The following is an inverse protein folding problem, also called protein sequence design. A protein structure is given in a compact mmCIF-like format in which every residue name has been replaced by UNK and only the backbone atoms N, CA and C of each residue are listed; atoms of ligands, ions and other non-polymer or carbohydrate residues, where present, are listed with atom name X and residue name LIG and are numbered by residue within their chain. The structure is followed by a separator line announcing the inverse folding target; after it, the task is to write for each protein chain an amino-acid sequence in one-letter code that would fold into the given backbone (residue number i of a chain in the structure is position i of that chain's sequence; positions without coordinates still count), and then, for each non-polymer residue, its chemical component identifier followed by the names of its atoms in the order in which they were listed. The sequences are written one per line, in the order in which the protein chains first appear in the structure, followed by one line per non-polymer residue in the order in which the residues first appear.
data_IF_322073045784
#
_entry.id   IF_322073045784
#
_cell.length_a   1.000
_cell.length_b   1.000
_cell.length_c   1.000
_cell.angle_alpha   90.00
_cell.angle_beta   90.00
_cell.angle_gamma   90.00
#
_symmetry.space_group_name_H-M   'P 1'
#
loop_
_entity.id
_entity.type
_entity.pdbx_description
1 polymer ?
#
# COMPACT_ATOMS: atom_id res chain seq x y z
N UNK A 1 42.50 24.71 -15.30
CA UNK A 1 41.81 25.09 -14.22
C UNK A 1 41.42 23.62 -14.12
N UNK A 2 41.80 22.66 -13.73
CA UNK A 2 41.70 20.92 -13.71
C UNK A 2 40.90 20.90 -12.49
N UNK A 3 39.37 20.22 -13.28
CA UNK A 3 38.15 20.12 -12.59
C UNK A 3 38.98 18.85 -11.26
N UNK A 4 38.44 18.65 -10.04
CA UNK A 4 38.56 17.56 -9.17
C UNK A 4 37.52 16.67 -9.47
N UNK A 5 38.03 15.20 -8.86
CA UNK A 5 37.35 13.86 -9.42
C UNK A 5 36.39 14.06 -8.34
N UNK A 6 35.42 13.70 -8.52
CA UNK A 6 34.01 13.48 -7.42
C UNK A 6 34.13 12.47 -6.84
N UNK A 7 33.90 12.68 -5.49
CA UNK A 7 33.73 11.27 -4.17
C UNK A 7 33.37 9.96 -5.23
N UNK A 8 33.60 8.92 -4.81
CA UNK A 8 33.17 7.61 -5.39
C UNK A 8 31.70 7.74 -4.48
N UNK A 9 30.74 7.72 -4.76
CA UNK A 9 29.38 7.37 -4.02
C UNK A 9 29.22 6.23 -3.28
N UNK A 10 29.46 6.17 -2.17
CA UNK A 10 29.08 5.36 -0.98
C UNK A 10 27.87 4.10 -1.14
N UNK A 11 27.89 3.25 -1.18
CA UNK A 11 26.75 2.19 -1.37
C UNK A 11 25.87 2.34 -0.28
N UNK A 12 24.84 3.00 -0.22
CA UNK A 12 23.72 2.81 0.63
C UNK A 12 23.59 1.57 1.43
N UNK A 13 24.08 1.57 2.79
CA UNK A 13 24.12 1.22 3.58
C UNK A 13 22.41 -0.21 3.41
N UNK A 14 22.32 -1.24 3.40
CA UNK A 14 21.54 -2.38 3.18
C UNK A 14 20.41 -1.68 3.89
N UNK A 15 18.93 -1.88 3.80
CA UNK A 15 17.60 -1.11 4.00
C UNK A 15 17.93 -2.44 5.04
N UNK A 16 17.19 -1.21 6.71
CA UNK A 16 16.86 -2.03 7.91
C UNK A 16 15.66 -1.30 8.55
N UNK A 17 14.33 -1.89 8.22
CA UNK A 17 13.03 -1.91 8.46
C UNK A 17 12.57 -0.94 9.83
N UNK A 18 13.99 -1.56 10.79
CA UNK A 18 13.51 -0.88 12.21
C UNK A 18 13.88 0.67 12.41
N UNK A 19 14.44 1.07 11.07
CA UNK A 19 14.95 2.53 10.88
C UNK A 19 14.23 3.14 10.68
N UNK A 20 12.79 2.45 10.11
CA UNK A 20 11.40 3.48 9.72
C UNK A 20 10.54 3.54 10.44
N UNK A 21 9.96 2.63 10.99
CA UNK A 21 9.06 2.60 11.96
C UNK A 21 9.22 3.12 13.92
N UNK A 22 8.47 4.18 13.55
CA UNK A 22 8.50 4.36 15.25
C UNK A 22 8.20 3.54 16.28
N UNK A 23 7.12 2.66 15.77
CA UNK A 23 6.74 1.44 16.57
C UNK A 23 7.34 0.70 16.89
N UNK A 24 8.90 0.33 16.05
CA UNK A 24 9.91 -0.30 16.18
C UNK A 24 10.84 -0.16 17.04
N UNK A 25 11.18 1.51 17.31
CA UNK A 25 11.86 1.54 18.72
C UNK A 25 12.18 3.03 18.40
N UNK A 26 11.32 4.27 17.17
CA UNK A 26 12.11 6.19 17.39
C UNK A 26 11.14 6.01 18.41
N UNK A 27 11.80 7.44 18.79
CA UNK A 27 11.29 8.36 19.72
C UNK A 27 10.82 9.43 19.11
N UNK A 28 9.54 9.92 19.41
CA UNK A 28 8.68 11.01 18.99
C UNK A 28 8.82 12.32 19.82
N UNK A 29 9.69 12.89 18.29
CA UNK A 29 9.87 14.40 19.03
C UNK A 29 8.39 15.01 18.71
N UNK A 30 8.11 16.35 18.62
CA UNK A 30 7.36 17.39 18.99
C UNK A 30 7.56 17.75 17.46
N UNK A 31 6.89 18.15 16.65
CA UNK A 31 6.92 18.42 14.97
C UNK A 31 7.25 20.07 15.43
N UNK A 32 8.49 20.37 14.65
CA UNK A 32 8.37 21.99 14.18
C UNK A 32 7.22 22.90 14.50
N UNK A 33 7.29 24.43 15.08
CA UNK A 33 6.45 25.58 15.33
C UNK A 33 5.51 25.83 13.99
N UNK A 34 7.19 25.41 12.41
CA UNK A 34 6.04 25.67 11.19
C UNK A 34 4.73 25.02 11.10
N UNK A 35 4.51 24.02 11.74
CA UNK A 35 3.83 23.01 11.25
C UNK A 35 2.45 23.97 12.02
N UNK A 36 2.21 24.45 13.15
CA UNK A 36 1.39 25.34 13.27
C UNK A 36 0.97 26.64 12.69
N UNK A 37 1.86 27.13 11.89
CA UNK A 37 1.92 27.97 10.63
C UNK A 37 1.16 27.57 9.38
N UNK A 38 1.26 25.80 9.41
CA UNK A 38 0.69 25.38 8.10
C UNK A 38 -0.58 25.27 8.13
N UNK A 39 -0.97 24.24 9.92
CA UNK A 39 -2.06 24.10 9.95
C UNK A 39 -3.22 25.25 10.05
N UNK A 40 -2.77 26.97 9.75
CA UNK A 40 -3.35 27.95 9.95
C UNK A 40 -3.95 28.06 8.01
N UNK A 41 -2.63 28.08 7.84
CA UNK A 41 -2.48 28.13 6.34
C UNK A 41 -3.72 27.61 5.07
N UNK A 42 -3.92 26.08 5.76
CA UNK A 42 -4.76 25.15 5.45
C UNK A 42 -6.23 24.83 5.66
N UNK A 43 -6.53 25.57 6.81
CA UNK A 43 -7.41 25.77 7.47
C UNK A 43 -8.46 26.43 6.82
N UNK A 44 -9.92 26.28 7.20
CA UNK A 44 -10.85 27.52 6.74
C UNK A 44 -10.72 28.56 7.39
N UNK A 45 -10.95 29.87 6.84
CA UNK A 45 -10.71 31.03 7.86
C UNK A 45 -11.91 30.93 8.85
N UNK A 46 -13.09 30.06 8.94
CA UNK A 46 -13.67 29.85 10.05
C UNK A 46 -13.90 28.40 10.14
N UNK A 47 -13.73 28.38 11.68
CA UNK A 47 -12.94 27.44 12.65
C UNK A 47 -14.56 26.52 12.48
N UNK A 48 -15.55 26.77 12.18
CA UNK A 48 -17.05 26.29 12.50
C UNK A 48 -17.18 25.48 11.11
N UNK A 49 -16.54 25.32 9.98
CA UNK A 49 -16.34 24.91 8.88
C UNK A 49 -16.02 23.06 9.46
N UNK A 50 -14.83 22.96 9.64
CA UNK A 50 -14.21 21.89 9.53
C UNK A 50 -14.44 20.77 11.17
N UNK A 51 -15.31 22.30 12.52
CA UNK A 51 -15.81 22.11 13.15
C UNK A 51 -17.23 20.76 12.46
N UNK A 52 -17.84 21.44 12.14
CA UNK A 52 -19.25 20.85 11.49
C UNK A 52 -19.15 19.64 10.54
N UNK A 53 -17.85 19.79 9.77
CA UNK A 53 -17.37 18.86 8.86
C UNK A 53 -17.02 17.58 9.78
N UNK A 54 -16.07 17.73 10.56
CA UNK A 54 -15.71 16.43 11.72
C UNK A 54 -17.10 15.75 12.36
N UNK A 55 -17.99 16.52 12.65
CA UNK A 55 -19.11 15.95 13.43
C UNK A 55 -20.07 15.33 12.53
N UNK A 56 -19.66 15.43 11.12
CA UNK A 56 -20.73 14.68 10.22
C UNK A 56 -19.88 13.75 9.86
N UNK A 57 -18.56 12.95 9.82
CA UNK A 57 -18.05 12.56 9.51
C UNK A 57 -17.76 11.27 10.51
N UNK A 58 -17.77 11.81 12.13
CA UNK A 58 -18.21 10.79 13.15
C UNK A 58 -19.35 10.56 12.98
N UNK A 59 -20.78 11.12 13.19
CA UNK A 59 -21.59 10.19 12.36
C UNK A 59 -21.83 9.32 11.74
N UNK A 60 -21.13 9.60 10.44
CA UNK A 60 -21.04 8.37 9.29
C UNK A 60 -19.90 7.03 10.13
N UNK A 61 -18.98 7.45 10.30
CA UNK A 61 -18.27 6.51 11.24
C UNK A 61 -19.01 5.60 12.33
N UNK A 62 -19.96 5.73 12.64
CA UNK A 62 -21.00 5.11 13.98
C UNK A 62 -21.92 4.14 12.89
N UNK A 63 -22.05 4.82 11.85
CA UNK A 63 -22.77 3.64 11.03
C UNK A 63 -21.87 2.79 10.59
N UNK A 64 -20.62 2.96 10.14
CA UNK A 64 -19.96 2.11 9.38
C UNK A 64 -19.26 1.03 10.13
N UNK A 65 -18.94 1.36 11.91
CA UNK A 65 -18.77 0.79 12.42
C UNK A 65 -19.10 -0.64 12.45
N UNK A 66 -20.72 -0.20 12.91
CA UNK A 66 -22.12 -0.84 13.26
C UNK A 66 -22.05 -1.79 11.97
N UNK A 67 -21.73 -1.45 10.90
CA UNK A 67 -21.63 -2.49 9.59
C UNK A 67 -21.07 -3.24 9.57
N UNK A 68 -19.62 -2.63 9.94
CA UNK A 68 -18.12 -3.65 9.63
C UNK A 68 -18.03 -4.67 11.01
N UNK A 69 -18.67 -4.59 12.17
CA UNK A 69 -18.99 -5.31 12.89
C UNK A 69 -20.62 -6.46 13.04
N UNK A 70 -21.21 -5.85 12.65
CA UNK A 70 -22.42 -7.07 11.77
C UNK A 70 -21.85 -7.97 10.74
N UNK A 71 -20.74 -7.09 9.79
CA UNK A 71 -20.72 -8.17 8.38
C UNK A 71 -19.39 -9.06 9.21
N UNK A 72 -18.68 -8.49 9.69
CA UNK A 72 -17.42 -9.20 9.93
C UNK A 72 -16.11 -9.34 8.61
N UNK A 73 -15.34 -10.62 8.54
CA UNK A 73 -14.51 -10.84 7.22
C UNK A 73 -15.86 -10.47 6.06
N UNK A 74 -16.64 -10.92 5.87
CA UNK A 74 -17.72 -10.67 4.80
C UNK A 74 -17.31 -9.31 4.14
N UNK A 75 -17.25 -8.41 5.45
CA UNK A 75 -16.97 -6.55 4.49
C UNK A 75 -16.32 -6.48 3.92
N UNK A 76 -15.61 -7.66 3.09
CA UNK A 76 -14.15 -7.49 2.62
C UNK A 76 -14.69 -7.93 1.22
N UNK A 77 -15.08 -7.15 0.19
CA UNK A 77 -15.64 -7.72 -1.20
C UNK A 77 -14.21 -9.17 -2.08
N UNK A 78 -15.03 -9.77 -1.98
CA UNK A 78 -14.47 -10.86 -2.53
C UNK A 78 -15.39 -11.38 -4.28
N UNK A 79 -14.36 -12.03 -5.16
CA UNK A 79 -14.40 -12.49 -6.30
C UNK A 79 -13.70 -13.09 -6.77
N UNK A 80 -14.07 -14.63 -7.75
CA UNK A 80 -13.21 -15.13 -8.55
C UNK A 80 -13.02 -14.34 -9.88
N UNK A 81 -11.43 -15.07 -9.78
CA UNK A 81 -11.13 -14.07 -11.24
C UNK A 81 -11.43 -14.74 -12.23
N UNK A 82 -12.02 -15.49 -12.55
CA UNK A 82 -12.94 -16.00 -13.73
C UNK A 82 -14.03 -15.18 -14.19
N UNK A 83 -14.61 -14.44 -12.43
CA UNK A 83 -15.97 -13.55 -13.53
C UNK A 83 -14.91 -12.44 -13.92
N UNK A 84 -13.93 -12.08 -13.44
CA UNK A 84 -13.22 -11.05 -13.48
C UNK A 84 -12.86 -11.04 -15.02
N UNK A 85 -12.25 -11.89 -15.77
CA UNK A 85 -12.38 -12.43 -17.07
C UNK A 85 -13.54 -12.68 -17.80
N UNK A 86 -14.47 -13.29 -17.79
CA UNK A 86 -15.64 -13.50 -18.41
C UNK A 86 -16.33 -11.96 -18.69
N UNK A 87 -16.00 -11.26 -17.51
CA UNK A 87 -16.14 -9.72 -17.68
C UNK A 87 -15.43 -8.52 -18.61
N UNK A 88 -14.49 -9.32 -18.97
CA UNK A 88 -13.43 -8.71 -20.44
C UNK A 88 -12.16 -7.84 -19.74
N UNK A 89 -12.32 -8.60 -18.50
CA UNK A 89 -10.77 -7.98 -17.54
C UNK A 89 -11.02 -6.82 -16.46
N UNK A 90 -12.25 -6.90 -16.25
CA UNK A 90 -13.46 -5.50 -15.56
C UNK A 90 -14.15 -6.12 -14.56
N UNK A 91 -14.14 -5.59 -13.35
CA UNK A 91 -15.27 -6.15 -12.40
C UNK A 91 -16.45 -5.53 -12.94
N UNK A 92 -16.98 -6.83 -12.73
CA UNK A 92 -19.32 -6.35 -12.59
C UNK A 92 -19.28 -5.22 -11.76
N UNK A 93 -20.34 -4.47 -12.42
CA UNK A 93 -20.34 -3.04 -11.70
C UNK A 93 -20.42 -3.26 -10.43
N UNK A 94 -21.79 -3.79 -9.63
CA UNK A 94 -21.50 -4.05 -8.16
C UNK A 94 -20.91 -4.45 -7.69
N UNK A 95 -19.83 -5.44 -8.07
CA UNK A 95 -18.76 -5.30 -6.87
C UNK A 95 -17.47 -3.86 -7.09
N UNK A 96 -17.48 -3.21 -8.05
CA UNK A 96 -16.83 -2.16 -8.83
C UNK A 96 -17.26 -1.15 -7.74
N UNK A 97 -18.49 -1.00 -7.38
CA UNK A 97 -19.12 -0.18 -6.74
C UNK A 97 -18.50 -0.54 -5.40
N UNK A 98 -19.01 -1.94 -4.50
CA UNK A 98 -18.51 -2.29 -3.57
C UNK A 98 -16.51 -2.16 -2.95
N UNK A 99 -16.16 -2.52 -4.50
CA UNK A 99 -14.23 -2.14 -3.80
C UNK A 99 -14.29 -0.79 -3.98
N UNK A 100 -14.54 0.01 -4.13
CA UNK A 100 -14.43 1.85 -4.37
C UNK A 100 -14.86 2.09 -2.61
N UNK A 101 -16.28 1.65 -2.48
CA UNK A 101 -16.36 1.77 -1.03
C UNK A 101 -15.71 1.53 -0.14
N UNK A 102 -15.20 0.51 -0.18
CA UNK A 102 -14.37 -0.79 0.79
C UNK A 102 -12.61 -0.32 0.85
N UNK A 103 -12.30 0.04 -0.21
CA UNK A 103 -10.92 0.23 -0.54
C UNK A 103 -10.38 -0.85 -0.47
N UNK A 104 -10.72 -1.87 -0.58
CA UNK A 104 -10.12 -3.30 -0.92
C UNK A 104 -10.48 -4.66 -1.41
N UNK A 105 -10.10 -5.42 -1.90
CA UNK A 105 -10.56 -6.81 -2.39
C UNK A 105 -10.04 -7.80 -2.61
N UNK A 106 -10.48 -9.05 -2.53
CA UNK A 106 -9.92 -10.51 -2.32
C UNK A 106 -10.25 -10.74 -3.99
N UNK A 107 -9.51 -11.24 -4.81
CA UNK A 107 -9.49 -12.02 -5.96
C UNK A 107 -9.15 -13.55 -5.50
N UNK A 108 -10.07 -13.90 -5.72
CA UNK A 108 -9.89 -15.58 -5.67
C UNK A 108 -9.15 -16.36 -7.21
N UNK A 109 -8.46 -17.23 -6.87
CA UNK A 109 -8.44 -18.18 -7.83
C UNK A 109 -7.38 -17.22 -9.35
N UNK A 110 -6.30 -16.12 -8.56
CA UNK A 110 -5.84 -15.64 -9.74
C UNK A 110 -4.73 -16.96 -10.49
N UNK A 111 -3.86 -17.05 -9.38
CA UNK A 111 -3.16 -18.53 -9.85
C UNK A 111 -3.79 -19.42 -9.33
N UNK A 112 -3.41 -20.84 -9.44
CA UNK A 112 -3.79 -22.00 -8.71
C UNK A 112 -3.40 -22.42 -7.66
N UNK A 113 -4.00 -23.12 -6.52
CA UNK A 113 -3.08 -23.32 -5.53
C UNK A 113 -1.82 -24.50 -5.60
N UNK A 114 -1.87 -24.99 -6.88
CA UNK A 114 -0.59 -26.30 -7.16
C UNK A 114 0.71 -25.04 -7.74
N UNK A 115 0.05 -24.04 -8.50
CA UNK A 115 1.53 -23.43 -8.65
C UNK A 115 1.44 -22.31 -7.36
N UNK A 116 0.83 -21.65 -6.90
CA UNK A 116 1.43 -21.26 -5.86
C UNK A 116 2.01 -22.12 -5.17
N UNK A 117 1.96 -22.86 -4.69
CA UNK A 117 2.49 -23.96 -3.54
C UNK A 117 4.13 -24.38 -4.35
N UNK A 118 4.06 -24.76 -5.13
CA UNK A 118 5.43 -24.85 -6.26
C UNK A 118 6.26 -23.21 -6.43
N UNK A 119 5.58 -22.10 -6.35
CA UNK A 119 6.58 -21.12 -6.33
C UNK A 119 6.42 -20.67 -4.92
N UNK A 120 6.36 -20.88 -3.95
CA UNK A 120 6.16 -21.16 -2.68
C UNK A 120 7.83 -22.01 -2.13
N UNK A 121 7.75 -23.44 -2.95
CA UNK A 121 8.81 -24.20 -2.42
C UNK A 121 10.13 -23.75 -3.35
N UNK A 122 9.50 -22.83 -4.39
CA UNK A 122 10.95 -22.95 -5.31
C UNK A 122 11.57 -21.88 -4.42
N UNK A 123 10.62 -20.91 -3.76
CA UNK A 123 11.10 -19.86 -2.69
C UNK A 123 11.86 -20.07 -2.15
N UNK A 124 11.54 -20.73 -1.21
CA UNK A 124 12.63 -21.55 -0.41
C UNK A 124 13.55 -22.41 -0.26
N UNK A 125 13.71 -22.99 -1.62
CA UNK A 125 15.10 -23.48 -2.24
C UNK A 125 15.78 -22.47 -2.61
N UNK A 126 15.46 -21.54 -3.17
CA UNK A 126 15.95 -20.00 -3.18
C UNK A 126 16.94 -19.64 -2.62
N UNK A 127 15.97 -19.32 -1.45
CA UNK A 127 16.71 -18.57 0.09
C UNK A 127 17.59 -20.04 0.29
N UNK A 128 17.40 -20.88 0.76
CA UNK A 128 18.34 -21.89 0.90
C UNK A 128 19.40 -21.80 0.26
N UNK A 129 19.65 -21.48 -0.69
CA UNK A 129 20.78 -22.24 -1.59
C UNK A 129 21.55 -20.69 -1.85
N UNK A 130 21.14 -19.67 -1.10
CA UNK A 130 21.67 -18.54 -1.31
C UNK A 130 22.06 -17.99 0.39
N UNK A 131 21.71 -18.33 1.45
CA UNK A 131 21.58 -17.75 2.89
C UNK A 131 22.49 -16.66 2.98
N UNK A 132 23.55 -16.99 3.06
CA UNK A 132 24.92 -16.17 3.25
C UNK A 132 25.24 -15.16 2.37
N UNK A 133 24.26 -14.70 1.57
CA UNK A 133 24.02 -13.80 0.60
C UNK A 133 22.95 -13.03 0.97
N UNK A 134 20.97 -13.40 1.36
CA UNK A 134 20.36 -12.75 1.53
C UNK A 134 20.00 -12.32 3.09
N UNK A 135 19.90 -10.65 3.14
CA UNK A 135 19.48 -10.69 4.27
C UNK A 135 17.92 -10.92 4.31
N UNK A 136 17.63 -10.89 6.15
CA UNK A 136 16.17 -11.19 6.62
C UNK A 136 16.21 -10.37 8.06
N UNK A 137 14.70 -10.53 8.23
CA UNK A 137 14.64 -10.03 9.10
C UNK A 137 13.37 -10.75 10.30
N UNK A 138 13.76 -10.96 11.52
CA UNK A 138 14.78 -10.47 12.18
C UNK A 138 16.28 -11.42 12.08
N UNK A 139 17.18 -11.40 12.05
CA UNK A 139 18.72 -11.75 11.53
C UNK A 139 19.00 -12.99 11.87
N UNK A 140 17.82 -13.25 13.18
CA UNK A 140 18.47 -14.78 13.69
C UNK A 140 16.74 -15.89 13.58
N UNK A 141 16.15 -15.17 13.01
CA UNK A 141 14.73 -15.98 12.89
C UNK A 141 13.86 -15.37 11.93
N UNK A 142 14.63 -15.20 10.09
CA UNK A 142 13.85 -13.82 8.88
C UNK A 142 12.69 -14.56 8.74
N UNK A 143 12.01 -14.04 8.83
CA UNK A 143 10.40 -13.61 8.35
C UNK A 143 9.78 -12.94 7.10
N UNK A 144 10.67 -11.92 7.07
CA UNK A 144 11.04 -10.98 6.14
C UNK A 144 12.07 -10.99 5.43
N UNK A 145 11.90 -11.10 4.15
CA UNK A 145 12.90 -11.53 3.09
C UNK A 145 13.91 -10.33 1.99
N UNK A 146 14.79 -9.91 2.08
CA UNK A 146 15.23 -9.09 1.23
C UNK A 146 15.97 -9.52 -0.25
N UNK A 147 14.42 -9.87 -0.37
CA UNK A 147 14.63 -10.76 -1.64
C UNK A 147 13.54 -10.30 -3.06
N UNK A 148 14.09 -9.66 -4.06
CA UNK A 148 13.68 -9.18 -4.95
C UNK A 148 13.43 -9.79 -6.67
N UNK A 149 14.23 -10.30 -6.65
CA UNK A 149 14.55 -11.12 -8.44
C UNK A 149 14.41 -12.39 -8.56
N UNK A 150 14.07 -13.43 -7.24
CA UNK A 150 14.22 -15.04 -7.53
C UNK A 150 13.11 -15.44 -8.63
N UNK A 151 13.32 -16.31 -9.44
CA UNK A 151 12.46 -16.80 -10.63
C UNK A 151 10.78 -16.77 -9.95
N UNK A 152 10.64 -17.37 -8.90
CA UNK A 152 9.19 -17.35 -8.44
C UNK A 152 8.62 -15.83 -8.39
N UNK A 153 9.46 -15.25 -8.43
CA UNK A 153 9.01 -13.69 -7.99
C UNK A 153 8.61 -13.02 -9.33
N UNK A 154 9.77 -13.47 -10.01
CA UNK A 154 9.58 -13.10 -11.73
C UNK A 154 8.16 -13.61 -12.40
N UNK A 155 8.06 -14.99 -12.41
CA UNK A 155 7.30 -15.31 -13.17
C UNK A 155 5.90 -14.92 -12.26
N UNK A 156 5.49 -14.72 -11.00
CA UNK A 156 4.32 -14.22 -10.50
C UNK A 156 4.22 -12.97 -10.83
N UNK A 157 4.89 -12.07 -10.92
CA UNK A 157 4.80 -10.92 -11.41
C UNK A 157 4.16 -10.56 -12.59
N UNK A 158 5.01 -11.54 -13.71
CA UNK A 158 4.71 -11.43 -15.14
C UNK A 158 3.90 -12.61 -15.60
N UNK A 159 3.14 -12.99 -14.86
CA UNK A 159 1.73 -14.10 -14.75
C UNK A 159 0.78 -13.12 -15.24
N UNK A 160 0.02 -13.59 -16.68
CA UNK A 160 -0.80 -13.05 -17.18
C UNK A 160 -2.09 -12.77 -16.68
N UNK A 161 -2.42 -13.43 -15.81
CA UNK A 161 -3.79 -13.03 -14.68
C UNK A 161 -3.42 -12.32 -14.00
N UNK A 162 -2.02 -12.01 -12.99
CA UNK A 162 -2.00 -10.83 -12.12
C UNK A 162 -1.98 -9.36 -13.38
N UNK A 163 -1.38 -9.78 -14.79
CA UNK A 163 -1.42 -8.21 -15.59
C UNK A 163 -3.15 -8.22 -15.72
N UNK A 164 -3.98 -9.07 -15.99
CA UNK A 164 -5.43 -8.54 -16.30
C UNK A 164 -6.36 -8.42 -14.45
N UNK A 165 -5.84 -8.86 -13.48
CA UNK A 165 -6.28 -8.57 -11.99
C UNK A 165 -5.77 -7.17 -11.78
N UNK A 166 -4.50 -6.76 -11.89
CA UNK A 166 -4.53 -5.74 -11.64
C UNK A 166 -4.78 -4.36 -12.48
N UNK A 167 -4.92 -4.82 -14.20
CA UNK A 167 -5.66 -4.16 -14.99
C UNK A 167 -7.11 -3.29 -14.71
N UNK A 168 -7.91 -4.41 -14.06
CA UNK A 168 -9.39 -4.37 -13.18
C UNK A 168 -9.17 -3.80 -12.18
N UNK A 169 -8.20 -3.52 -11.47
CA UNK A 169 -7.93 -2.56 -10.19
C UNK A 169 -7.71 -1.10 -10.86
N UNK A 170 -6.70 -1.12 -12.05
CA UNK A 170 -6.69 -0.02 -12.27
C UNK A 170 -7.78 1.12 -13.21
N UNK A 171 -8.71 0.06 -13.44
CA UNK A 171 -10.18 0.60 -14.00
C UNK A 171 -10.65 1.00 -13.34
N UNK A 172 -10.51 0.82 -12.20
CA UNK A 172 -11.85 1.58 -10.77
C UNK A 172 -11.15 2.79 -10.57
N UNK A 173 -10.34 3.33 -10.99
CA UNK A 173 -9.49 4.88 -10.72
C UNK A 173 -10.00 5.74 -12.46
N UNK A 174 -9.97 6.71 -12.23
CA UNK A 174 -10.40 8.48 -13.29
C UNK A 174 -9.02 9.01 -12.88
N UNK A 175 -8.98 9.46 -14.37
CA UNK A 175 -7.82 10.62 -14.68
C UNK A 175 -8.19 11.54 -15.38
N UNK A 176 -7.85 13.07 -14.94
CA UNK A 176 -8.44 13.95 -15.89
C UNK A 176 -7.79 13.37 -17.46
N UNK A 177 -7.85 14.10 -18.15
CA UNK A 177 -7.85 13.97 -19.98
C UNK A 177 -6.52 14.10 -20.18
N UNK A 178 -5.80 15.15 -19.75
CA UNK A 178 -4.65 15.97 -19.67
C UNK A 178 -3.20 15.12 -18.72
N UNK A 179 -3.96 14.53 -17.68
CA UNK A 179 -2.74 13.74 -16.82
C UNK A 179 -1.80 12.96 -17.29
N UNK A 180 -0.57 12.76 -17.44
CA UNK A 180 0.39 11.83 -17.88
C UNK A 180 0.45 10.88 -17.35
N UNK A 181 -0.66 9.91 -17.16
CA UNK A 181 -1.09 8.55 -16.46
C UNK A 181 -1.81 7.52 -17.74
N UNK A 182 -1.23 6.59 -17.77
CA UNK A 182 -2.13 5.30 -18.55
C UNK A 182 -2.39 4.31 -17.39
N UNK A 183 -3.35 4.51 -17.24
CA UNK A 183 -4.03 3.23 -15.97
C UNK A 183 -4.67 1.95 -16.85
N UNK A 184 -4.31 1.93 -17.94
CA UNK A 184 -4.30 0.73 -19.25
C UNK A 184 -2.85 -0.19 -19.17
N UNK A 185 -1.86 0.01 -18.61
CA UNK A 185 -0.49 -0.30 -18.26
C UNK A 185 -0.30 -0.63 -16.74
N UNK A 186 0.23 -1.94 -16.51
CA UNK A 186 0.98 -1.72 -15.09
C UNK A 186 2.25 -2.01 -15.53
N UNK A 187 2.97 -1.51 -14.39
CA UNK A 187 4.59 -1.32 -14.08
C UNK A 187 4.94 -2.38 -12.77
N UNK A 188 5.71 -3.02 -12.85
CA UNK A 188 6.41 -3.88 -12.16
C UNK A 188 6.80 -3.15 -10.86
N UNK A 189 6.86 -2.94 -9.82
CA UNK A 189 7.57 -2.91 -8.47
C UNK A 189 7.79 -4.05 -7.64
N UNK A 190 8.93 -4.04 -7.51
CA UNK A 190 9.64 -5.31 -6.94
C UNK A 190 9.74 -4.92 -5.48
N UNK A 191 8.78 -5.67 -5.05
CA UNK A 191 8.74 -5.53 -3.00
C UNK A 191 10.09 -6.88 -2.81
N UNK A 192 9.89 -6.98 -1.95
CA UNK A 192 10.34 -8.25 -0.80
C UNK A 192 9.34 -8.98 -0.56
N UNK A 193 9.91 -10.16 0.09
CA UNK A 193 8.66 -11.46 0.38
C UNK A 193 8.81 -11.63 1.66
N UNK A 194 7.55 -12.13 2.38
CA UNK A 194 7.26 -12.51 4.10
C UNK A 194 6.99 -13.92 4.02
N UNK A 195 7.42 -14.72 4.60
CA UNK A 195 7.54 -16.21 5.03
C UNK A 195 7.04 -16.60 6.48
N UNK A 196 5.98 -16.42 7.08
CA UNK A 196 5.66 -15.94 8.54
C UNK A 196 5.63 -17.47 9.18
N UNK A 197 6.30 -17.53 10.42
CA UNK A 197 6.17 -18.96 11.13
C UNK A 197 5.11 -19.10 11.77
N UNK A 198 4.07 -20.15 12.14
CA UNK A 198 3.07 -20.14 12.98
C UNK A 198 3.46 -19.93 14.11
N UNK A 199 2.97 -18.82 14.74
CA UNK A 199 3.16 -18.10 16.51
C UNK A 199 3.94 -17.08 16.33
N UNK A 200 4.95 -17.24 15.26
CA UNK A 200 5.58 -15.70 15.13
C UNK A 200 4.63 -14.45 15.68
N UNK A 201 5.23 -13.34 16.52
CA UNK A 201 4.89 -11.81 16.30
C UNK A 201 6.25 -11.04 16.64
N UNK A 202 7.17 -11.20 15.77
CA UNK A 202 7.71 -10.75 15.88
C UNK A 202 8.07 -9.34 15.08
N UNK A 203 7.03 -9.41 14.00
CA UNK A 203 7.05 -8.18 12.90
C UNK A 203 5.63 -7.96 12.91
N UNK A 204 4.53 -7.90 14.02
CA UNK A 204 4.06 -7.06 14.01
C UNK A 204 3.65 -5.78 13.98
N UNK A 205 2.62 -4.85 13.09
CA UNK A 205 3.17 -3.60 12.38
C UNK A 205 1.59 -3.18 13.36
N UNK A 206 1.49 -1.82 13.89
CA UNK A 206 0.24 -1.43 14.82
C UNK A 206 -0.32 -0.71 13.17
N UNK A 207 -1.40 -0.53 12.97
CA UNK A 207 -2.51 0.41 11.84
C UNK A 207 -1.44 1.42 11.41
N UNK A 208 -1.29 1.98 10.38
CA UNK A 208 -0.82 2.81 9.50
C UNK A 208 -1.55 3.10 7.95
N UNK A 209 -0.74 3.77 7.26
CA UNK A 209 -1.09 4.45 5.62
C UNK A 209 0.25 4.43 5.42
N UNK A 210 0.57 4.02 4.13
CA UNK A 210 1.46 4.13 3.07
C UNK A 210 1.34 5.01 2.23
N UNK A 211 2.44 5.41 1.44
CA UNK A 211 2.57 6.20 0.78
C UNK A 211 2.43 7.87 1.29
N UNK A 212 3.12 8.02 2.22
CA UNK A 212 3.55 9.48 2.93
C UNK A 212 3.22 9.73 3.80
N UNK A 213 3.40 10.36 4.61
CA UNK A 213 2.88 10.68 6.02
C UNK A 213 2.86 12.25 6.03
N UNK A 214 3.99 13.46 6.60
CA UNK A 214 3.51 14.79 6.54
C UNK A 214 3.39 15.14 5.41
N UNK A 215 3.73 14.92 4.07
CA UNK A 215 3.96 15.17 2.81
C UNK A 215 2.30 15.25 2.26
N UNK A 216 1.22 14.41 2.68
CA UNK A 216 -0.10 14.99 2.76
C UNK A 216 -0.37 16.20 3.09
N UNK A 217 -0.21 16.89 3.90
CA UNK A 217 -0.49 17.96 5.00
C UNK A 217 0.53 19.45 4.28
N UNK A 218 2.02 18.90 3.90
CA UNK A 218 2.77 19.64 3.37
C UNK A 218 2.92 20.50 1.87
N UNK A 219 2.61 19.24 1.27
CA UNK A 219 3.18 19.22 -0.38
C UNK A 219 1.86 19.48 -1.08
N UNK A 220 1.97 20.76 -2.03
CA UNK A 220 0.75 21.52 -2.31
C UNK A 220 0.30 20.77 -3.31
N UNK A 221 0.42 19.79 -3.76
CA UNK A 221 0.30 18.80 -4.78
C UNK A 221 -0.77 17.88 -4.02
N UNK A 222 0.07 16.87 -3.37
CA UNK A 222 -0.46 15.79 -2.53
C UNK A 222 -1.89 16.44 -1.82
N UNK A 223 -1.64 17.56 -1.02
CA UNK A 223 -3.04 18.34 -0.81
C UNK A 223 -4.07 18.22 -1.31
N UNK A 224 -3.97 18.64 -2.20
CA UNK A 224 -5.59 18.72 -3.29
C UNK A 224 -6.21 17.59 -3.61
N UNK A 225 -5.71 16.46 -3.46
CA UNK A 225 -6.53 15.25 -3.52
C UNK A 225 -7.19 15.28 -1.81
N UNK A 226 -7.11 15.98 -0.62
CA UNK A 226 -7.92 16.09 0.28
C UNK A 226 -8.35 17.72 0.16
N UNK A 227 -8.55 18.92 -0.75
CA UNK A 227 -9.16 19.82 -0.96
C UNK A 227 -10.63 19.77 -0.46
N UNK A 228 -11.65 18.92 -0.55
CA UNK A 228 -12.89 18.56 -0.22
C UNK A 228 -12.64 18.34 1.35
N UNK A 229 -12.26 17.40 1.89
CA UNK A 229 -11.52 17.33 3.37
C UNK A 229 -11.45 18.53 3.82
N UNK A 230 -10.39 19.31 3.67
CA UNK A 230 -10.12 20.66 4.01
C UNK A 230 -11.20 21.79 3.90
N UNK A 231 -11.86 21.69 3.02
CA UNK A 231 -12.85 23.05 2.80
C UNK A 231 -14.42 22.75 3.80
N UNK A 232 -14.43 21.30 4.50
CA UNK A 232 -15.19 21.41 5.03
C UNK A 232 -16.40 19.95 4.53
N UNK A 233 -16.45 19.59 3.01
CA UNK A 233 -17.37 18.57 2.33
C UNK A 233 -16.64 17.77 1.76
N UNK A 234 -16.39 16.64 2.96
CA UNK A 234 -15.62 15.61 2.46
C UNK A 234 -16.45 14.27 1.94
N UNK A 235 -17.83 14.62 2.11
CA UNK A 235 -18.90 13.41 1.51
C UNK A 235 -18.58 13.46 -0.17
#
# INVERSE_FOLDING_TARGET
MFAQPSSPRGAKAPGDISSVFVQLGATAEPLPPRFTHLKKLISPGDPVVLASAWNRLIAQFENEILEIEREGPNIVPQIDFAAVQKNGGRFPEDMAAQVRKRGCVVIRGVVTEEQALAWKQDTNNYIASHRDKIIGFPATDPQAWEVYWSPPQLAARSHSHLDVATGALNALWHADPNTAVDLTKNLTYCDRLRIRKPGDTSFALGEHVDGGSLERWEDEEYRKCYTKILEGDWE
#
